data_IF_416613935121
#
_entry.id   IF_416613935121
#
_cell.length_a   1.000
_cell.length_b   1.000
_cell.length_c   1.000
_cell.angle_alpha   90.00
_cell.angle_beta   90.00
_cell.angle_gamma   90.00
#
_symmetry.space_group_name_H-M   'P 1'
#
loop_
_entity.id
_entity.type
_entity.pdbx_description
1 polymer ?
#
# COMPACT_ATOMS: atom_id res chain seq x y z
N UNK A 1 -9.59 4.90 -35.82
CA UNK A 1 -10.07 4.47 -34.58
C UNK A 1 -9.02 3.84 -33.76
N UNK A 2 -8.11 4.11 -33.66
CA UNK A 2 -5.86 3.78 -33.17
C UNK A 2 -6.19 4.73 -32.63
N UNK A 3 -6.35 6.29 -32.31
CA UNK A 3 -6.14 7.24 -31.58
C UNK A 3 -7.02 7.43 -30.81
N UNK A 4 -8.18 7.15 -31.07
CA UNK A 4 -9.35 6.83 -30.32
C UNK A 4 -8.82 5.87 -29.06
N UNK A 5 -8.46 4.69 -29.64
CA UNK A 5 -8.13 3.49 -28.19
C UNK A 5 -7.34 4.47 -27.09
N UNK A 6 -6.17 4.77 -27.74
CA UNK A 6 -5.14 5.27 -26.90
C UNK A 6 -5.59 6.41 -25.81
N UNK A 7 -6.24 7.48 -26.81
CA UNK A 7 -6.79 8.17 -25.62
C UNK A 7 -7.69 8.05 -24.70
N UNK A 8 -8.31 6.73 -24.84
CA UNK A 8 -9.50 6.61 -23.52
C UNK A 8 -8.82 5.44 -22.94
N UNK A 9 -7.51 5.03 -22.76
CA UNK A 9 -6.64 4.17 -22.25
C UNK A 9 -5.79 5.01 -21.07
N UNK A 10 -4.95 6.20 -22.15
CA UNK A 10 -4.51 7.26 -21.33
C UNK A 10 -4.69 7.32 -19.78
N UNK A 11 -5.66 8.29 -19.27
CA UNK A 11 -6.22 8.36 -18.31
C UNK A 11 -5.81 6.57 -16.72
N UNK A 12 -6.24 5.90 -17.63
CA UNK A 12 -6.15 4.63 -16.51
C UNK A 12 -4.75 4.24 -16.40
N UNK A 13 -3.84 4.71 -17.56
CA UNK A 13 -2.33 4.10 -17.60
C UNK A 13 -1.57 5.25 -16.70
N UNK A 14 -2.47 6.17 -16.67
CA UNK A 14 -1.65 7.62 -15.68
C UNK A 14 -2.12 6.83 -14.30
N UNK A 15 -3.28 6.60 -14.36
CA UNK A 15 -3.72 6.39 -12.64
C UNK A 15 -2.81 5.59 -11.84
N UNK A 16 -2.73 4.30 -13.05
CA UNK A 16 -1.92 3.07 -12.53
C UNK A 16 -0.80 3.12 -11.96
N UNK A 17 0.50 4.36 -13.28
CA UNK A 17 1.59 4.94 -12.56
C UNK A 17 1.54 5.58 -11.19
N UNK A 18 0.80 6.64 -11.25
CA UNK A 18 0.72 7.04 -10.01
C UNK A 18 0.99 6.26 -8.32
N UNK A 19 -0.36 5.38 -8.59
CA UNK A 19 -1.06 4.53 -7.85
C UNK A 19 0.47 3.46 -7.54
N UNK A 20 1.20 3.28 -8.39
CA UNK A 20 2.64 2.16 -8.23
C UNK A 20 3.64 3.46 -7.57
N UNK A 21 3.60 4.44 -8.20
CA UNK A 21 4.73 5.75 -7.51
C UNK A 21 4.26 6.35 -5.75
N UNK A 22 2.77 6.24 -5.79
CA UNK A 22 2.29 6.64 -4.45
C UNK A 22 2.29 5.07 -3.58
N UNK A 23 2.49 4.01 -4.07
CA UNK A 23 3.33 2.73 -2.75
C UNK A 23 4.20 2.80 -2.46
N UNK A 24 5.41 2.90 -3.93
CA UNK A 24 6.50 3.10 -3.76
C UNK A 24 7.09 4.11 -2.92
N UNK A 25 6.14 5.17 -2.28
CA UNK A 25 6.97 6.50 -1.29
C UNK A 25 5.99 5.79 -0.36
N UNK A 26 4.81 5.13 -0.26
CA UNK A 26 4.29 4.72 1.17
C UNK A 26 5.17 3.76 1.45
N UNK A 27 5.46 3.07 0.71
CA UNK A 27 6.54 1.63 1.63
C UNK A 27 7.76 2.11 2.19
N UNK A 28 8.31 3.00 1.22
CA UNK A 28 9.56 3.72 1.66
C UNK A 28 9.42 4.39 2.92
N UNK A 29 8.53 5.37 3.27
CA UNK A 29 8.43 6.11 4.44
C UNK A 29 7.91 5.25 5.37
N UNK A 30 7.13 4.20 5.32
CA UNK A 30 6.41 3.35 6.03
C UNK A 30 7.03 3.62 7.93
N UNK A 31 5.77 3.75 9.03
CA UNK A 31 6.64 3.34 10.32
C UNK A 31 5.20 3.21 10.99
N UNK A 32 5.62 2.06 11.41
CA UNK A 32 4.64 1.86 12.61
C UNK A 32 4.16 2.50 13.46
N UNK A 33 5.15 3.70 14.12
CA UNK A 33 4.00 4.63 14.88
C UNK A 33 3.81 5.59 14.20
N UNK A 34 3.25 5.71 13.02
CA UNK A 34 2.64 6.80 12.59
C UNK A 34 1.48 5.88 11.59
N UNK A 35 0.77 4.47 12.32
CA UNK A 35 -0.04 4.04 11.81
C UNK A 35 -1.16 4.63 12.54
N UNK A 36 -2.06 4.74 12.29
CA UNK A 36 -3.70 5.24 13.32
C UNK A 36 -4.19 3.92 13.59
N UNK A 37 -4.60 4.20 14.73
CA UNK A 37 -5.55 3.13 15.52
C UNK A 37 -6.70 3.71 16.07
N UNK A 38 -8.41 2.65 15.78
CA UNK A 38 -9.04 4.05 16.83
C UNK A 38 -9.31 4.38 17.83
N UNK A 39 -8.42 2.95 18.77
CA UNK A 39 -8.45 3.22 20.05
C UNK A 39 -7.45 4.63 20.43
N UNK A 40 -6.78 5.01 19.60
CA UNK A 40 -5.74 6.57 19.99
C UNK A 40 -6.48 7.84 19.78
N UNK A 41 -7.41 7.66 18.39
CA UNK A 41 -7.92 8.37 17.50
C UNK A 41 -9.28 8.60 18.73
N UNK A 42 -9.79 8.12 19.22
CA UNK A 42 -11.10 8.04 20.31
C UNK A 42 -10.30 8.65 21.74
N UNK A 43 -9.14 8.58 21.86
CA UNK A 43 -8.39 8.58 23.31
C UNK A 43 -8.76 7.86 23.71
N UNK A 44 -8.79 6.52 23.59
CA UNK A 44 -8.96 5.45 24.76
C UNK A 44 -10.19 5.86 25.22
N UNK A 45 -11.59 6.27 24.48
CA UNK A 45 -12.46 6.11 25.28
C UNK A 45 -13.47 5.96 23.87
N UNK A 46 -14.51 5.34 23.94
CA UNK A 46 -15.78 4.70 23.22
C UNK A 46 -16.88 5.97 22.87
N UNK A 47 -17.05 6.08 22.20
CA UNK A 47 -17.46 7.29 21.60
C UNK A 47 -19.16 7.45 22.06
N UNK A 48 -19.92 6.17 21.90
CA UNK A 48 -21.28 6.03 22.49
C UNK A 48 -21.04 5.73 23.66
N UNK A 49 -21.02 4.96 24.54
CA UNK A 49 -20.36 3.95 25.93
C UNK A 49 -19.90 5.02 26.89
N UNK A 50 -18.61 6.04 26.46
CA UNK A 50 -18.00 6.52 26.95
C UNK A 50 -17.05 5.67 28.28
N UNK A 51 -17.09 4.42 27.70
CA UNK A 51 -16.12 3.37 28.71
C UNK A 51 -14.57 3.59 28.27
N UNK A 52 -13.68 3.41 29.19
CA UNK A 52 -12.32 3.02 28.74
C UNK A 52 -11.76 2.11 27.64
N UNK A 53 -11.20 2.14 26.65
CA UNK A 53 -11.05 1.01 25.97
C UNK A 53 -9.41 0.68 25.78
N UNK A 54 -9.04 -0.33 25.94
CA UNK A 54 -7.42 -0.58 25.92
C UNK A 54 -6.69 -0.26 24.46
N UNK A 55 -5.41 -0.15 24.74
CA UNK A 55 -4.89 0.26 23.61
C UNK A 55 -4.49 -0.83 22.34
N UNK A 56 -5.17 -0.69 21.61
CA UNK A 56 -4.56 -2.17 20.06
C UNK A 56 -3.03 -1.83 19.82
N UNK A 57 -2.80 -0.49 19.85
CA UNK A 57 -1.55 -0.71 19.74
C UNK A 57 -0.68 -1.31 20.23
N UNK A 58 -0.32 -1.02 21.85
CA UNK A 58 0.28 -1.83 22.55
C UNK A 58 0.21 -3.75 22.02
N UNK A 59 -1.26 -3.97 22.45
CA UNK A 59 -1.25 -5.89 21.95
C UNK A 59 -0.42 -5.69 20.62
N UNK A 60 -0.70 -4.62 18.96
CA UNK A 60 0.12 -5.33 18.13
C UNK A 60 1.61 -5.21 17.99
N UNK A 61 1.85 -4.18 19.02
CA UNK A 61 3.73 -3.60 19.25
C UNK A 61 4.52 -4.91 19.97
N UNK A 62 3.47 -5.56 20.68
CA UNK A 62 3.95 -6.89 21.85
C UNK A 62 4.17 -7.71 21.14
N UNK A 63 2.84 -7.94 19.63
CA UNK A 63 3.05 -9.17 18.34
C UNK A 63 4.19 -9.03 17.89
N UNK A 64 4.43 -7.78 17.17
CA UNK A 64 5.15 -7.63 16.42
C UNK A 64 6.92 -8.28 16.79
N UNK A 65 6.80 -7.70 18.73
CA UNK A 65 8.49 -8.12 18.97
C UNK A 65 8.43 -9.59 19.38
N UNK A 66 7.35 -10.26 19.52
CA UNK A 66 7.88 -11.95 19.43
C UNK A 66 7.89 -12.46 17.99
N UNK A 67 7.14 -11.54 17.00
CA UNK A 67 7.39 -12.56 15.46
C UNK A 67 8.90 -12.10 15.27
N UNK A 68 9.41 -10.68 15.61
CA UNK A 68 10.85 -10.11 14.92
C UNK A 68 11.71 -10.01 16.62
N UNK A 69 12.92 -11.04 16.13
CA UNK A 69 13.97 -10.59 17.27
C UNK A 69 14.54 -9.54 17.27
N UNK A 70 14.62 -8.22 16.42
CA UNK A 70 14.74 -7.14 16.35
C UNK A 70 14.06 -6.00 16.53
N UNK A 71 12.73 -6.57 16.89
CA UNK A 71 11.56 -6.07 17.46
C UNK A 71 11.00 -4.84 15.94
N UNK A 72 10.63 -3.73 16.76
CA UNK A 72 9.90 -2.81 15.78
C UNK A 72 10.58 -2.55 14.29
N UNK A 73 12.15 -1.89 14.31
CA UNK A 73 12.72 -1.77 13.43
C UNK A 73 13.21 -2.53 12.57
N UNK A 74 13.00 -4.51 12.83
CA UNK A 74 13.48 -4.88 12.04
C UNK A 74 11.85 -5.20 11.24
N UNK A 75 11.16 -5.15 11.77
CA UNK A 75 9.66 -5.04 10.81
C UNK A 75 9.70 -4.13 9.91
N UNK A 76 9.92 -2.70 10.66
CA UNK A 76 9.96 -1.75 9.72
C UNK A 76 11.07 -1.78 8.33
N UNK A 77 12.68 -2.35 8.88
CA UNK A 77 12.84 -2.32 7.76
C UNK A 77 12.34 -3.42 6.81
N UNK A 78 11.81 -4.30 7.38
CA UNK A 78 11.13 -5.98 6.53
C UNK A 78 9.79 -4.88 5.56
N UNK A 79 9.01 -4.39 6.11
CA UNK A 79 8.09 -3.42 5.48
C UNK A 79 8.89 -2.44 4.45
N UNK A 80 9.87 -1.76 4.60
CA UNK A 80 10.26 -0.97 3.50
C UNK A 80 11.09 -1.55 2.08
N UNK A 81 11.51 -2.75 3.08
CA UNK A 81 12.01 -3.57 1.42
C UNK A 81 11.30 -4.69 0.82
N UNK A 82 11.69 -5.75 2.33
CA UNK A 82 10.97 -6.86 1.95
C UNK A 82 9.51 -6.93 1.50
N UNK A 83 8.80 -6.36 1.81
CA UNK A 83 7.43 -6.34 1.03
C UNK A 83 7.28 -5.68 0.10
N UNK A 84 8.05 -4.18 0.10
CA UNK A 84 8.55 -3.79 -1.20
C UNK A 84 8.33 -4.67 -2.60
N UNK A 85 9.92 -5.00 -2.09
CA UNK A 85 10.68 -6.29 -3.13
C UNK A 85 9.29 -7.20 -3.74
N UNK A 86 8.69 -7.50 -2.68
CA UNK A 86 7.59 -8.55 -2.85
C UNK A 86 6.46 -8.07 -3.62
N UNK A 87 6.01 -7.01 -3.31
CA UNK A 87 4.81 -6.42 -4.46
C UNK A 87 5.52 -5.99 -5.50
N UNK A 88 6.50 -5.19 -5.90
CA UNK A 88 7.19 -5.41 -7.28
C UNK A 88 7.25 -6.20 -8.23
N UNK A 89 7.85 -7.43 -7.73
CA UNK A 89 7.70 -8.95 -8.26
C UNK A 89 6.13 -8.86 -8.85
N UNK A 90 5.14 -8.75 -7.74
CA UNK A 90 3.79 -8.99 -7.98
C UNK A 90 2.90 -8.61 -8.53
N UNK A 91 3.44 -6.92 -8.92
CA UNK A 91 2.28 -5.65 -9.61
C UNK A 91 3.67 -6.62 -11.43
N UNK A 92 5.15 -6.97 -11.22
CA UNK A 92 5.39 -7.31 -12.75
C UNK A 92 6.07 -6.59 -13.41
N UNK A 93 5.83 -6.17 -14.98
CA UNK A 93 6.04 -5.04 -16.00
C UNK A 93 5.43 -4.19 -15.29
N UNK A 94 6.02 -2.85 -16.05
CA UNK A 94 5.36 -1.46 -15.53
C UNK A 94 3.73 -1.31 -15.81
N UNK A 95 3.31 -1.97 -17.09
CA UNK A 95 1.63 -2.24 -17.15
C UNK A 95 1.11 -3.43 -17.22
N UNK A 96 -0.09 -3.59 -16.68
CA UNK A 96 -0.83 -4.56 -16.62
C UNK A 96 -1.21 -5.26 -18.12
N UNK A 97 -1.36 -5.91 -18.66
CA UNK A 97 -1.68 -7.10 -19.12
C UNK A 97 -2.64 -6.32 -20.57
N UNK A 98 -3.77 -6.27 -19.91
CA UNK A 98 -5.10 -5.57 -20.47
C UNK A 98 -4.15 -4.32 -21.07
N UNK A 99 -3.99 -3.24 -20.56
CA UNK A 99 -3.28 -2.14 -20.71
C UNK A 99 -2.38 -2.26 -22.25
N UNK A 100 -1.29 -3.32 -22.39
CA UNK A 100 -0.62 -3.28 -23.11
C UNK A 100 -1.63 -3.76 -24.40
N UNK A 101 -2.24 -4.93 -24.52
CA UNK A 101 -3.09 -5.49 -25.62
C UNK A 101 -4.34 -3.96 -25.68
N UNK A 102 -4.18 -3.43 -24.69
CA UNK A 102 -5.37 -1.88 -25.56
C UNK A 102 -4.55 -1.32 -26.11
N UNK A 103 -3.16 -0.87 -26.07
CA UNK A 103 -2.24 -0.14 -26.46
C UNK A 103 -1.73 -0.87 -27.52
N UNK A 104 -1.81 -1.57 -28.29
CA UNK A 104 -1.67 -2.95 -29.29
C UNK A 104 -2.48 -2.73 -30.42
N UNK A 105 -3.49 -3.12 -29.96
CA UNK A 105 -5.09 -3.48 -30.60
C UNK A 105 -4.79 -2.64 -31.43
N UNK A 106 -4.98 -1.32 -31.16
CA UNK A 106 -4.59 -0.15 -32.71
C UNK A 106 -3.57 -0.08 -33.80
N UNK A 107 -2.68 -0.93 -33.84
CA UNK A 107 -1.46 -1.18 -34.91
C UNK A 107 -1.79 -2.49 -35.41
N UNK A 108 -2.58 -3.31 -35.11
CA UNK A 108 -2.88 -4.77 -35.76
C UNK A 108 -4.43 -4.89 -36.38
N UNK A 109 -5.42 -3.57 -36.60
CA UNK A 109 -6.53 -3.41 -37.14
C UNK A 109 -6.30 -1.93 -38.21
#
# INVERSE_FOLDING_TARGET
CSVLVVLSVLPSVLAYLRDRAKLDADLSSFSVNRARCFCCDSRHVHPETGEAIPCDREAIFASIRRWYAGGLDEFEANVRKGLRDDVEKMLGPLLPYYHTVYISLPYFL
#
